data_IF_981691464454
#
_entry.id   IF_981691464454
#
_cell.length_a   1.000
_cell.length_b   1.000
_cell.length_c   1.000
_cell.angle_alpha   90.00
_cell.angle_beta   90.00
_cell.angle_gamma   90.00
#
_symmetry.space_group_name_H-M   'P 1'
#
loop_
_entity.id
_entity.type
_entity.pdbx_description
1 polymer ?
#
# COMPACT_ATOMS: atom_id res chain seq x y z
N UNK A 1 12.75 3.34 -2.30
CA UNK A 1 11.42 3.60 -2.21
C UNK A 1 11.29 5.33 -2.86
N UNK A 2 12.31 5.95 -2.61
CA UNK A 2 12.31 7.70 -2.86
C UNK A 2 12.08 8.09 -3.80
N UNK A 3 12.05 7.30 -5.11
CA UNK A 3 11.88 7.35 -6.48
C UNK A 3 10.55 7.15 -6.78
N UNK A 4 9.69 6.36 -6.39
CA UNK A 4 8.88 5.65 -6.85
C UNK A 4 7.39 6.48 -6.42
N UNK A 5 5.94 6.64 -6.99
CA UNK A 5 5.01 7.57 -6.88
C UNK A 5 4.24 7.04 -5.98
N UNK A 6 3.28 8.01 -5.27
CA UNK A 6 2.45 7.47 -4.27
C UNK A 6 1.39 6.36 -4.43
N UNK A 7 0.59 6.41 -5.82
CA UNK A 7 0.21 5.27 -6.82
C UNK A 7 1.17 4.39 -6.60
N UNK A 8 2.23 4.14 -6.64
CA UNK A 8 3.02 2.96 -7.12
C UNK A 8 3.17 1.99 -5.80
N UNK A 9 3.30 3.36 -4.83
CA UNK A 9 3.87 2.60 -3.97
C UNK A 9 2.95 1.99 -2.43
N UNK A 10 1.34 2.49 -2.85
CA UNK A 10 0.39 2.21 -2.33
C UNK A 10 -0.21 0.75 -3.04
N UNK A 11 -0.04 0.53 -4.57
CA UNK A 11 -0.09 -0.57 -5.45
C UNK A 11 0.85 -2.05 -4.88
N UNK A 12 1.96 -1.17 -4.71
CA UNK A 12 3.19 -2.24 -4.15
C UNK A 12 2.50 -2.75 -2.87
N UNK A 13 2.29 -1.73 -2.04
CA UNK A 13 2.19 -2.39 -0.50
C UNK A 13 0.80 -3.56 -0.39
N UNK A 14 -0.21 -3.22 -0.96
CA UNK A 14 -1.50 -3.89 -1.29
C UNK A 14 -0.85 -5.47 -2.08
N UNK A 15 -0.14 -5.16 -3.35
CA UNK A 15 -0.01 -6.58 -4.01
C UNK A 15 1.18 -7.50 -3.17
N UNK A 16 1.82 -6.65 -2.10
CA UNK A 16 2.94 -7.08 -1.30
C UNK A 16 2.28 -8.02 -0.34
N UNK A 17 0.98 -7.38 0.18
CA UNK A 17 0.01 -8.41 0.93
C UNK A 17 -0.56 -9.49 0.48
N UNK A 18 -1.31 -9.29 -0.98
CA UNK A 18 -2.45 -10.12 -1.50
C UNK A 18 -1.23 -11.17 -1.92
N UNK A 19 0.29 -10.95 -2.19
CA UNK A 19 0.97 -12.25 -2.68
C UNK A 19 1.47 -13.04 -1.38
N UNK A 20 1.60 -12.70 -0.47
CA UNK A 20 2.02 -12.96 1.24
C UNK A 20 3.24 -12.47 0.98
N UNK A 21 4.35 -11.16 0.75
CA UNK A 21 5.53 -11.41 0.49
C UNK A 21 6.04 -11.17 1.85
N UNK A 22 7.49 -11.49 1.87
CA UNK A 22 8.08 -11.38 3.47
C UNK A 22 7.68 -9.89 4.40
N UNK A 23 7.73 -10.04 5.58
CA UNK A 23 6.86 -9.31 6.57
C UNK A 23 8.01 -8.16 6.56
N UNK A 24 9.13 -8.18 6.21
CA UNK A 24 10.17 -7.14 5.90
C UNK A 24 9.94 -6.51 4.85
N UNK A 25 9.55 -6.86 3.89
CA UNK A 25 9.25 -6.24 3.03
C UNK A 25 8.25 -5.36 2.88
N UNK A 26 7.02 -5.93 3.25
CA UNK A 26 5.57 -5.22 3.84
C UNK A 26 5.79 -4.27 4.72
N UNK A 27 6.99 -4.08 5.74
CA UNK A 27 7.39 -3.21 6.43
C UNK A 27 7.81 -1.75 6.13
N UNK A 28 8.76 -2.19 5.04
CA UNK A 28 9.63 -1.31 4.48
C UNK A 28 8.29 -0.30 3.61
N UNK A 29 7.66 -1.00 3.21
CA UNK A 29 6.34 -0.50 2.20
C UNK A 29 5.83 0.73 3.15
N UNK A 30 5.26 0.17 4.05
CA UNK A 30 4.55 0.33 5.08
C UNK A 30 5.30 2.05 6.10
N UNK A 31 6.34 1.73 6.16
CA UNK A 31 7.19 2.86 6.96
C UNK A 31 7.59 3.97 5.74
N UNK A 32 7.42 3.95 4.42
CA UNK A 32 7.39 4.71 3.68
C UNK A 32 6.09 5.63 3.49
N UNK A 33 5.04 4.34 3.37
CA UNK A 33 4.13 5.07 3.29
C UNK A 33 3.19 6.22 4.24
N UNK A 34 3.62 5.97 5.75
CA UNK A 34 3.80 6.48 7.10
C UNK A 34 4.59 7.97 6.75
N UNK A 35 5.73 7.73 6.26
CA UNK A 35 6.81 8.76 6.33
C UNK A 35 6.02 10.16 5.25
N UNK A 36 5.42 9.60 4.09
CA UNK A 36 4.62 10.20 3.24
C UNK A 36 3.26 11.06 3.51
N UNK A 37 2.88 10.55 4.62
CA UNK A 37 1.46 10.62 5.21
C UNK A 37 0.58 10.56 4.37
N UNK A 38 0.56 9.01 3.80
CA UNK A 38 -0.15 8.36 2.94
C UNK A 38 -1.79 7.80 3.37
N UNK A 39 -2.45 7.87 3.11
CA UNK A 39 -3.70 6.66 3.36
C UNK A 39 -3.93 6.15 2.88
N UNK A 40 -4.00 4.58 3.54
CA UNK A 40 -4.01 3.51 3.47
C UNK A 40 -5.53 3.06 3.37
N UNK A 41 -6.43 3.81 2.40
CA UNK A 41 -7.89 2.93 2.77
C UNK A 41 -8.02 1.65 2.35
N UNK A 42 -8.53 1.03 3.20
CA UNK A 42 -9.17 -0.39 3.40
C UNK A 42 -9.58 -0.76 1.78
N UNK A 43 -9.09 -1.02 0.77
CA UNK A 43 -9.66 -1.53 -0.70
C UNK A 43 -11.34 -2.12 -0.21
N UNK A 44 -11.74 -2.51 1.02
CA UNK A 44 -12.95 -2.69 0.96
C UNK A 44 -14.18 -1.64 1.00
N UNK A 45 -13.68 -0.92 0.95
CA UNK A 45 -14.32 0.77 1.11
C UNK A 45 -14.64 1.06 -0.31
N UNK A 46 -14.03 0.84 -1.37
CA UNK A 46 -13.81 1.09 -2.61
C UNK A 46 -14.53 0.14 -3.58
N UNK A 47 -15.06 -0.84 -2.97
CA UNK A 47 -15.79 -1.92 -3.97
C UNK A 47 -17.58 -1.41 -3.47
N UNK A 48 -17.98 -1.04 -2.19
CA UNK A 48 -18.74 -0.58 -1.70
C UNK A 48 -19.58 0.32 -2.75
N UNK A 49 -18.84 1.39 -3.44
CA UNK A 49 -19.27 2.29 -4.04
C UNK A 49 -19.88 2.23 -5.36
N UNK A 50 -20.07 0.96 -5.47
CA UNK A 50 -20.21 0.73 -7.41
C UNK A 50 -21.71 -0.42 -7.09
N UNK A 51 -22.36 -0.17 -6.02
CA UNK A 51 -24.04 -0.44 -5.69
C UNK A 51 -24.92 -0.06 -5.44
#
# INVERSE_FOLDING_TARGET
MRVISDETLLESYWKALDLQLDVDFVNLLLMEIKRRDLSVENKASKEMTVL
#
